data_IF_994987320239
#
_entry.id   IF_994987320239
#
_cell.length_a   1.000
_cell.length_b   1.000
_cell.length_c   1.000
_cell.angle_alpha   90.00
_cell.angle_beta   90.00
_cell.angle_gamma   90.00
#
_symmetry.space_group_name_H-M   'P 1'
#
loop_
_entity.id
_entity.type
_entity.pdbx_description
1 polymer ?
#
# COMPACT_ATOMS: atom_id res chain seq x y z
N UNK A 1 9.31 10.09 1.85
CA UNK A 1 9.86 8.87 2.09
C UNK A 1 9.42 8.02 3.48
N UNK A 2 8.65 6.62 3.01
CA UNK A 2 8.15 5.64 4.11
C UNK A 2 9.19 5.13 4.73
N UNK A 3 8.98 5.75 6.27
CA UNK A 3 9.69 5.51 7.57
C UNK A 3 9.00 4.28 8.03
N UNK A 4 9.77 3.41 9.00
CA UNK A 4 9.04 2.18 9.61
C UNK A 4 9.12 0.44 8.73
N UNK A 5 8.19 -0.19 9.23
CA UNK A 5 8.29 -1.35 9.06
C UNK A 5 6.95 -2.23 9.28
N UNK A 6 6.30 -3.04 8.92
CA UNK A 6 5.40 -3.96 9.18
C UNK A 6 5.40 -5.24 8.60
N UNK A 7 5.20 -6.34 9.87
CA UNK A 7 5.73 -7.58 9.07
C UNK A 7 3.92 -8.02 9.31
N UNK A 8 3.66 -8.64 8.54
CA UNK A 8 2.43 -9.48 8.83
C UNK A 8 1.11 -8.47 9.15
N UNK A 9 0.73 -7.41 8.81
CA UNK A 9 0.03 -6.51 9.26
C UNK A 9 -0.91 -5.92 8.55
N UNK A 10 -2.48 -6.04 8.87
CA UNK A 10 -3.76 -5.50 7.51
C UNK A 10 -3.00 -4.71 7.08
N UNK A 11 -3.34 -4.25 5.38
CA UNK A 11 -2.95 -3.73 3.95
C UNK A 11 -3.73 -2.42 4.58
N UNK A 12 -5.02 -2.05 5.16
CA UNK A 12 -5.60 -0.65 5.27
C UNK A 12 -4.84 -0.18 6.56
N UNK A 13 -4.25 -0.88 7.42
CA UNK A 13 -3.50 -0.28 8.50
C UNK A 13 -1.81 0.27 7.68
N UNK A 14 -1.25 -0.56 6.76
CA UNK A 14 -0.05 -0.50 5.88
C UNK A 14 -0.19 0.96 5.00
N UNK A 15 -1.41 1.00 4.73
CA UNK A 15 -1.53 2.40 3.95
C UNK A 15 -1.43 3.70 4.64
N UNK A 16 -1.97 3.66 5.78
CA UNK A 16 -1.71 4.60 6.66
C UNK A 16 -1.04 5.08 7.05
N UNK A 17 -0.17 4.08 7.41
CA UNK A 17 1.46 4.36 8.00
C UNK A 17 2.47 4.80 6.26
N UNK A 18 2.15 4.19 5.37
CA UNK A 18 3.08 3.93 4.19
C UNK A 18 2.80 5.11 3.40
N UNK A 19 1.29 5.86 3.31
CA UNK A 19 1.08 6.51 2.06
C UNK A 19 0.49 7.78 3.19
N UNK A 20 1.42 9.06 2.34
CA UNK A 20 1.19 10.13 2.92
C UNK A 20 -0.98 10.95 2.91
N UNK A 21 -1.22 11.32 4.00
CA UNK A 21 -2.09 11.72 4.00
C UNK A 21 -3.38 12.48 3.11
N UNK A 22 -2.24 13.11 2.45
CA UNK A 22 -2.81 14.03 0.82
C UNK A 22 -3.30 12.96 0.08
N UNK A 23 -2.81 11.96 0.06
CA UNK A 23 -2.97 10.88 -1.15
C UNK A 23 -3.87 9.87 -0.36
N UNK A 24 -5.39 10.08 -1.60
CA UNK A 24 -6.65 9.29 -1.07
C UNK A 24 -5.97 7.52 -1.36
N UNK A 25 -6.46 6.37 -0.65
CA UNK A 25 -6.45 5.23 -1.23
C UNK A 25 -7.64 4.72 -1.23
N UNK A 26 -7.80 3.56 -2.01
CA UNK A 26 -9.24 3.16 -2.45
C UNK A 26 -8.74 1.91 -2.89
N UNK A 27 -9.57 0.44 -2.78
CA UNK A 27 -9.13 -0.73 -2.97
C UNK A 27 -9.93 -0.97 -3.77
N UNK A 28 -9.75 -1.88 -5.33
CA UNK A 28 -10.58 -1.76 -6.25
C UNK A 28 -11.17 -3.72 -6.36
N UNK A 29 -11.28 -4.39 -6.98
CA UNK A 29 -11.53 -5.49 -6.94
C UNK A 29 -10.72 -6.26 -6.84
N UNK A 30 -10.93 -7.42 -5.80
CA UNK A 30 -9.70 -8.44 -5.32
C UNK A 30 -8.65 -7.79 -4.20
N UNK A 31 -8.57 -6.58 -3.90
CA UNK A 31 -7.81 -6.10 -2.78
C UNK A 31 -9.05 -5.92 -1.71
N UNK A 32 -8.35 -6.29 -0.41
CA UNK A 32 -8.94 -5.85 0.87
C UNK A 32 -8.22 -5.17 1.45
N UNK A 33 -8.48 -4.49 2.49
CA UNK A 33 -7.75 -3.72 3.18
C UNK A 33 -7.89 -4.60 4.67
N UNK A 34 -8.77 -5.75 4.69
CA UNK A 34 -7.91 -6.97 5.68
C UNK A 34 -6.71 -7.60 5.23
N UNK A 35 -6.37 -7.76 3.77
CA UNK A 35 -4.87 -8.63 3.28
C UNK A 35 -4.36 -8.55 4.29
N UNK A 36 -3.22 -9.29 4.23
CA UNK A 36 -2.05 -9.26 4.98
C UNK A 36 -0.76 -8.70 3.99
N UNK A 37 -0.17 -7.75 4.45
CA UNK A 37 1.17 -7.46 3.91
C UNK A 37 2.32 -7.59 5.04
N UNK A 38 3.38 -7.81 4.35
CA UNK A 38 4.75 -6.73 5.52
C UNK A 38 5.46 -5.80 4.13
N UNK A 39 5.87 -4.67 5.04
CA UNK A 39 6.77 -3.97 4.31
C UNK A 39 7.59 -3.34 5.16
N UNK A 40 8.80 -2.77 4.10
CA UNK A 40 9.90 -2.24 4.93
C UNK A 40 10.12 -1.18 4.46
N UNK A 41 10.31 0.06 5.34
CA UNK A 41 10.81 1.37 5.10
C UNK A 41 12.31 1.75 4.34
N UNK A 42 12.71 2.86 3.64
CA UNK A 42 13.39 3.28 3.32
C UNK A 42 14.01 3.34 1.67
N UNK A 43 12.39 3.45 1.42
CA UNK A 43 11.97 4.55 -0.07
C UNK A 43 10.90 4.92 -0.31
N UNK A 44 10.45 5.41 -1.73
CA UNK A 44 9.59 6.54 -1.87
C UNK A 44 8.36 5.74 -1.38
N UNK A 45 7.21 6.07 -0.57
CA UNK A 45 5.95 5.57 -0.73
C UNK A 45 5.51 4.46 -1.36
N UNK A 46 5.27 4.97 -2.62
CA UNK A 46 4.88 4.21 -3.98
C UNK A 46 5.45 3.12 -3.90
N UNK A 47 6.92 2.99 -4.18
CA UNK A 47 7.84 1.99 -4.09
C UNK A 47 7.74 1.13 -2.76
N UNK A 48 7.13 1.58 -1.64
CA UNK A 48 7.09 0.76 -0.47
C UNK A 48 5.57 -0.05 -0.79
N UNK A 49 4.72 0.91 -0.93
CA UNK A 49 3.86 0.08 -1.25
C UNK A 49 3.34 -0.85 -2.17
N UNK A 50 4.01 -0.47 -3.15
CA UNK A 50 4.36 -1.47 -4.32
C UNK A 50 4.66 -2.51 -4.19
N UNK A 51 5.68 -2.79 -3.68
CA UNK A 51 6.42 -3.92 -2.83
C UNK A 51 5.40 -4.66 -1.92
N UNK A 52 4.94 -4.23 -0.95
CA UNK A 52 3.89 -4.89 0.00
C UNK A 52 2.76 -5.67 -0.86
N UNK A 53 2.32 -4.71 -1.57
CA UNK A 53 1.43 -5.36 -2.39
C UNK A 53 1.68 -6.73 -3.62
N UNK A 54 2.74 -6.52 -4.09
CA UNK A 54 3.25 -7.52 -5.17
C UNK A 54 2.85 -9.08 -4.81
N UNK A 55 3.42 -9.64 -3.55
CA UNK A 55 3.21 -11.07 -2.98
C UNK A 55 1.75 -11.35 -3.43
N UNK A 56 0.82 -10.31 -2.94
CA UNK A 56 -0.77 -10.87 -3.40
C UNK A 56 -1.24 -10.82 -4.51
N UNK A 57 0.20 -10.95 -5.32
CA UNK A 57 -0.64 -10.43 -7.01
C UNK A 57 -1.52 -9.34 -7.36
N UNK A 58 -1.42 -8.48 -6.52
CA UNK A 58 -1.86 -6.73 -6.72
C UNK A 58 -1.16 -5.36 -6.99
N UNK A 59 -1.21 -5.03 -8.04
CA UNK A 59 -0.92 -3.61 -8.27
C UNK A 59 -1.37 -2.29 -7.86
N UNK A 60 -0.92 -1.15 -7.98
CA UNK A 60 -1.23 -0.06 -7.97
C UNK A 60 -1.49 0.56 -9.23
N UNK A 61 -2.57 1.14 -9.00
CA UNK A 61 -2.83 2.49 -10.41
C UNK A 61 -3.06 3.62 -9.52
N UNK A 62 -1.86 4.28 -10.13
CA UNK A 62 -1.86 6.10 -9.72
C UNK A 62 -2.81 7.09 -10.55
N UNK A 63 -3.05 7.82 -9.78
CA UNK A 63 -3.99 9.07 -10.49
C UNK A 63 -3.13 10.19 -10.12
N UNK A 64 -3.80 11.95 -10.34
CA UNK A 64 -3.07 13.07 -9.75
C UNK A 64 -3.04 12.93 -8.50
N UNK A 65 -3.84 12.33 -7.55
CA UNK A 65 -4.52 12.76 -6.16
C UNK A 65 -4.76 11.55 -5.63
N UNK A 66 -4.84 9.77 -6.02
CA UNK A 66 -5.56 9.15 -5.94
C UNK A 66 -4.73 7.46 -6.43
N UNK A 67 -4.80 6.84 -5.11
CA UNK A 67 -3.77 5.71 -5.74
C UNK A 67 -5.24 4.63 -5.56
N UNK A 68 -5.02 3.34 -6.54
CA UNK A 68 -6.02 2.00 -6.21
C UNK A 68 -5.41 0.74 -6.26
N UNK A 69 -5.38 0.14 -5.59
CA UNK A 69 -5.20 -1.27 -4.97
C UNK A 69 -5.93 -2.15 -5.62
N UNK A 70 -5.36 -2.70 -7.07
CA UNK A 70 -6.11 -4.16 -7.55
C UNK A 70 -5.35 -4.96 -8.38
N UNK A 71 -6.07 -6.48 -8.24
CA UNK A 71 -5.51 -7.43 -8.28
C UNK A 71 -5.46 -7.22 -10.15
#
# INVERSE_FOLDING_TARGET
MAKGFGNNVPLGFACRQIVPSTVRVTYGPGASASSMVSWQGGKGWNEVLREAVKPLGLHLVMTHMAVEIRK
#
